data_IF_177092074425
#
_entry.id   IF_177092074425
#
_cell.length_a   1.000
_cell.length_b   1.000
_cell.length_c   1.000
_cell.angle_alpha   90.00
_cell.angle_beta   90.00
_cell.angle_gamma   90.00
#
_symmetry.space_group_name_H-M   'P 1'
#
loop_
_entity.id
_entity.type
_entity.pdbx_description
1 polymer ?
#
# COMPACT_ATOMS: atom_id res chain seq x y z
N UNK A 1 60.90 17.46 -29.94
CA UNK A 1 59.39 16.10 -30.01
C UNK A 1 59.16 15.68 -28.80
N UNK A 2 59.75 15.96 -27.44
CA UNK A 2 59.61 15.71 -26.30
C UNK A 2 58.70 16.03 -25.66
N UNK A 3 58.47 17.28 -25.73
CA UNK A 3 57.44 18.22 -24.61
C UNK A 3 56.16 17.70 -24.99
N UNK A 4 56.06 17.68 -26.70
CA UNK A 4 54.35 17.46 -26.74
C UNK A 4 54.25 16.15 -26.08
N UNK A 5 55.19 14.44 -25.58
CA UNK A 5 54.26 13.63 -25.13
C UNK A 5 54.39 13.90 -23.65
N UNK A 6 55.00 14.53 -23.24
CA UNK A 6 54.56 14.82 -21.82
C UNK A 6 53.41 15.80 -21.18
N UNK A 7 52.86 16.52 -22.30
CA UNK A 7 51.64 17.47 -21.70
C UNK A 7 50.31 16.60 -21.96
N UNK A 8 50.59 15.55 -22.94
CA UNK A 8 49.17 14.52 -23.22
C UNK A 8 49.28 13.64 -21.81
N UNK A 9 50.08 13.48 -21.65
CA UNK A 9 50.23 11.78 -20.29
C UNK A 9 49.88 12.86 -19.18
N UNK A 10 49.66 13.75 -18.99
CA UNK A 10 49.46 14.82 -17.85
C UNK A 10 48.18 15.06 -18.14
N UNK A 11 47.27 15.36 -19.00
CA UNK A 11 45.89 15.72 -19.23
C UNK A 11 45.38 14.11 -19.73
N UNK A 12 46.03 13.27 -19.51
CA UNK A 12 45.28 11.84 -19.52
C UNK A 12 45.19 11.35 -18.25
N UNK A 13 46.47 11.86 -17.21
CA UNK A 13 45.88 11.43 -15.80
C UNK A 13 44.96 12.45 -15.09
N UNK A 14 44.95 13.69 -15.09
CA UNK A 14 44.03 14.86 -14.76
C UNK A 14 42.73 13.75 -15.08
N UNK A 15 42.67 13.48 -16.22
CA UNK A 15 41.03 13.06 -16.75
C UNK A 15 40.42 11.61 -15.79
N UNK A 16 41.51 10.90 -15.77
CA UNK A 16 40.85 9.68 -15.15
C UNK A 16 41.13 9.91 -13.55
N UNK A 17 41.34 10.91 -12.91
CA UNK A 17 41.67 11.14 -11.51
C UNK A 17 40.01 11.91 -11.17
N UNK A 18 39.28 12.57 -12.12
CA UNK A 18 38.20 13.84 -12.07
C UNK A 18 37.09 12.08 -12.20
N UNK A 19 37.19 11.42 -13.12
CA UNK A 19 36.39 10.37 -12.90
C UNK A 19 36.19 9.46 -12.22
N UNK A 20 37.20 9.46 -11.01
CA UNK A 20 37.17 8.04 -10.00
C UNK A 20 37.13 8.77 -8.66
N UNK A 21 36.27 9.61 -8.69
CA UNK A 21 35.91 10.24 -7.54
C UNK A 21 34.54 10.62 -7.31
N UNK A 22 33.90 10.39 -7.84
CA UNK A 22 32.30 10.05 -7.74
C UNK A 22 31.98 8.80 -7.32
N UNK A 23 31.74 9.06 -5.98
CA UNK A 23 30.87 7.70 -4.92
C UNK A 23 30.23 7.33 -6.14
N UNK A 24 30.14 6.28 -7.20
CA UNK A 24 29.15 5.69 -7.62
C UNK A 24 28.88 4.97 -6.20
N UNK A 25 28.06 4.98 -5.24
CA UNK A 25 27.40 4.69 -4.01
C UNK A 25 26.81 3.19 -4.71
N UNK A 26 26.97 2.26 -3.84
CA UNK A 26 26.90 1.08 -4.24
C UNK A 26 25.39 0.95 -3.95
N UNK A 27 24.46 1.33 -5.04
CA UNK A 27 23.03 1.20 -4.33
C UNK A 27 22.92 -0.09 -4.16
N UNK A 28 23.31 -0.71 -2.95
CA UNK A 28 22.59 -1.42 -2.33
C UNK A 28 21.28 -1.92 -2.86
N UNK A 29 20.93 -3.07 -4.09
CA UNK A 29 19.33 -3.36 -4.42
C UNK A 29 19.04 -4.07 -2.72
N UNK A 30 18.53 -3.05 -1.89
CA UNK A 30 17.76 -3.18 -0.75
C UNK A 30 15.89 -3.80 -1.66
N UNK A 31 16.07 -4.96 -1.94
CA UNK A 31 15.09 -5.75 -2.13
C UNK A 31 14.47 -5.27 -2.82
N UNK A 32 13.97 -4.64 -4.42
CA UNK A 32 12.45 -3.26 -4.36
C UNK A 32 11.70 -4.24 -4.10
N UNK A 33 10.81 -3.44 -3.10
CA UNK A 33 9.28 -4.18 -2.93
C UNK A 33 8.93 -4.62 -3.80
N UNK A 34 8.06 -6.21 -3.65
CA UNK A 34 7.59 -7.09 -4.48
C UNK A 34 6.74 -6.36 -5.50
N UNK A 35 6.97 -5.97 -6.44
CA UNK A 35 5.43 -5.41 -7.34
C UNK A 35 4.62 -6.30 -7.60
N UNK A 36 3.52 -6.01 -7.13
CA UNK A 36 2.05 -7.09 -6.88
C UNK A 36 1.40 -6.49 -8.09
N UNK A 37 1.12 -7.03 -9.41
CA UNK A 37 -0.01 -7.20 -9.99
C UNK A 37 -0.90 -7.18 -9.80
N UNK A 38 -1.50 -8.24 -8.82
CA UNK A 38 -2.83 -7.80 -8.26
C UNK A 38 -3.02 -6.83 -7.57
N UNK A 39 -2.51 -5.83 -7.41
CA UNK A 39 -3.06 -4.66 -7.15
C UNK A 39 -3.80 -3.57 -7.89
N UNK A 40 -3.36 -3.98 -9.48
CA UNK A 40 -4.09 -2.79 -10.47
C UNK A 40 -4.90 -4.25 -10.47
N UNK A 41 -4.99 -5.23 -10.80
CA UNK A 41 -6.66 -6.14 -10.86
C UNK A 41 -7.98 -5.14 -11.04
N UNK A 42 -8.39 -5.04 -10.06
CA UNK A 42 -9.33 -4.50 -8.87
C UNK A 42 -9.80 -3.03 -10.02
N UNK A 43 -8.67 -2.13 -10.20
CA UNK A 43 -8.81 -1.02 -10.48
C UNK A 43 -9.26 -1.22 -12.27
N UNK A 44 -8.34 -1.70 -12.90
CA UNK A 44 -8.15 -2.25 -14.22
C UNK A 44 -9.66 -2.99 -14.86
N UNK A 45 -10.58 -4.12 -13.84
CA UNK A 45 -11.75 -4.29 -13.97
C UNK A 45 -12.70 -3.76 -13.81
N UNK A 46 -12.95 -2.27 -12.82
CA UNK A 46 -13.50 -1.03 -12.94
C UNK A 46 -13.67 -0.18 -13.98
N UNK A 47 -12.29 -0.16 -14.39
CA UNK A 47 -12.00 0.59 -15.67
C UNK A 47 -12.67 0.13 -16.45
N UNK A 48 -12.17 -1.10 -17.09
CA UNK A 48 -12.59 -1.83 -18.46
C UNK A 48 -14.37 -2.37 -18.04
N UNK A 49 -14.87 -2.23 -17.05
CA UNK A 49 -16.50 -2.28 -16.51
C UNK A 49 -17.30 -0.97 -17.38
N UNK A 50 -16.40 -0.19 -16.67
CA UNK A 50 -17.26 1.41 -17.15
C UNK A 50 -16.89 1.92 -18.69
N UNK A 51 -15.61 1.69 -19.19
CA UNK A 51 -15.61 1.77 -20.55
C UNK A 51 -16.11 0.96 -21.36
N UNK A 52 -16.90 -0.17 -21.07
CA UNK A 52 -17.99 -1.12 -21.72
C UNK A 52 -18.95 -0.51 -21.50
N UNK A 53 -19.76 -0.43 -20.40
CA UNK A 53 -20.61 0.74 -20.06
C UNK A 53 -20.90 1.93 -21.24
N UNK A 54 -20.05 2.69 -21.04
CA UNK A 54 -19.84 3.81 -22.08
C UNK A 54 -20.22 3.12 -24.14
N UNK A 55 -19.50 1.96 -23.83
CA UNK A 55 -19.57 1.75 -25.47
C UNK A 55 -20.75 1.00 -25.86
N UNK A 56 -21.34 0.38 -24.68
CA UNK A 56 -23.34 -0.66 -25.28
C UNK A 56 -24.11 0.79 -24.49
N UNK A 57 -24.60 1.60 -25.62
CA UNK A 57 -26.21 2.29 -25.44
C UNK A 57 -27.19 1.74 -24.84
N UNK A 58 -27.56 0.40 -24.58
CA UNK A 58 -28.42 -0.01 -23.92
C UNK A 58 -28.39 0.30 -22.30
N UNK A 59 -26.93 0.04 -22.17
CA UNK A 59 -27.16 -0.27 -20.45
C UNK A 59 -26.62 1.54 -20.17
N UNK A 60 -26.09 2.16 -20.66
CA UNK A 60 -25.84 3.64 -20.74
C UNK A 60 -27.37 4.30 -20.74
N UNK A 61 -27.74 3.94 -21.60
CA UNK A 61 -29.59 4.58 -21.10
C UNK A 61 -30.23 3.93 -19.93
N UNK A 62 -29.96 2.72 -19.50
CA UNK A 62 -30.59 2.37 -18.34
C UNK A 62 -29.97 2.46 -17.14
N UNK A 63 -28.93 3.18 -17.16
CA UNK A 63 -28.38 3.58 -16.06
C UNK A 63 -27.73 5.37 -16.12
N UNK A 64 -27.96 6.23 -17.19
CA UNK A 64 -28.05 7.32 -17.20
C UNK A 64 -28.18 8.30 -15.77
N UNK A 65 -29.64 8.25 -15.60
CA UNK A 65 -29.69 8.77 -14.57
C UNK A 65 -29.06 8.82 -13.19
N UNK A 66 -28.86 7.23 -12.94
CA UNK A 66 -27.99 6.62 -11.58
C UNK A 66 -26.80 7.56 -11.53
N UNK A 67 -25.99 7.49 -12.97
CA UNK A 67 -24.70 8.52 -13.28
C UNK A 67 -24.66 10.00 -13.19
N UNK A 68 -25.62 10.58 -13.52
CA UNK A 68 -26.17 11.97 -12.81
C UNK A 68 -25.72 11.90 -11.70
N UNK A 69 -26.02 11.66 -10.54
CA UNK A 69 -26.16 11.42 -9.52
C UNK A 69 -24.74 10.95 -9.05
N UNK A 70 -24.07 10.13 -9.10
CA UNK A 70 -23.44 9.54 -8.47
C UNK A 70 -22.23 10.00 -7.93
N UNK A 71 -21.70 11.12 -8.70
CA UNK A 71 -20.30 12.10 -8.60
C UNK A 71 -20.46 12.23 -7.64
N UNK A 72 -21.91 13.33 -7.01
CA UNK A 72 -21.86 13.49 -6.43
C UNK A 72 -22.20 12.85 -4.65
N UNK A 73 -22.93 12.00 -5.17
CA UNK A 73 -22.71 10.98 -3.83
C UNK A 73 -21.68 10.14 -3.44
N UNK A 74 -20.71 10.31 -4.43
CA UNK A 74 -19.16 9.41 -4.38
C UNK A 74 -18.54 10.62 -3.35
N UNK A 75 -18.54 12.04 -3.60
CA UNK A 75 -18.27 12.98 -3.05
C UNK A 75 -18.53 12.88 -1.98
N UNK A 76 -19.80 12.80 -1.23
CA UNK A 76 -20.25 12.95 0.29
C UNK A 76 -19.59 11.68 0.47
N UNK A 77 -20.02 10.72 0.42
CA UNK A 77 -19.97 9.77 1.51
C UNK A 77 -18.43 9.31 1.01
N UNK A 78 -17.67 9.36 -0.15
CA UNK A 78 -16.37 8.96 0.23
C UNK A 78 -15.48 10.51 0.82
N UNK A 79 -16.07 11.37 0.54
CA UNK A 79 -15.49 12.63 1.43
C UNK A 79 -15.79 12.08 2.70
N UNK A 80 -16.64 12.06 3.86
CA UNK A 80 -17.26 11.84 5.01
C UNK A 80 -16.40 10.04 5.29
N UNK A 81 -16.21 9.59 4.44
CA UNK A 81 -15.08 8.49 4.75
C UNK A 81 -13.68 9.02 5.00
N UNK A 82 -12.96 9.38 4.33
CA UNK A 82 -11.83 10.46 4.29
C UNK A 82 -11.81 11.03 5.46
N UNK A 83 -12.23 11.85 6.03
CA UNK A 83 -12.44 12.43 7.19
C UNK A 83 -12.77 11.39 8.47
N UNK A 84 -13.23 10.52 8.45
CA UNK A 84 -13.67 10.04 9.52
C UNK A 84 -12.28 8.90 9.60
N UNK A 85 -11.36 8.57 8.52
CA UNK A 85 -9.82 8.01 8.17
C UNK A 85 -9.03 8.73 8.46
N UNK A 86 -9.09 10.09 8.63
CA UNK A 86 -7.78 10.87 8.53
C UNK A 86 -7.06 11.07 7.44
N UNK A 87 -7.75 10.93 6.42
CA UNK A 87 -7.46 10.55 4.74
C UNK A 87 -7.07 12.02 4.18
N UNK A 88 -6.65 12.97 4.47
CA UNK A 88 -7.05 14.13 3.71
C UNK A 88 -6.58 14.66 2.58
N UNK A 89 -5.32 13.51 2.12
CA UNK A 89 -4.71 13.83 0.47
C UNK A 89 -5.95 13.05 -0.41
N UNK A 90 -6.63 11.72 -0.38
CA UNK A 90 -7.62 11.33 -1.15
C UNK A 90 -9.09 12.26 -0.97
N UNK A 91 -9.34 12.92 0.36
CA UNK A 91 -10.36 13.37 0.22
C UNK A 91 -10.32 14.97 -0.66
N UNK A 92 -8.99 15.65 -1.00
CA UNK A 92 -8.22 16.73 -2.18
C UNK A 92 -8.79 15.93 -3.45
N UNK A 93 -8.49 14.37 -3.45
CA UNK A 93 -8.46 13.92 -4.81
C UNK A 93 -9.82 13.72 -5.17
N UNK A 94 -10.66 13.11 -4.42
CA UNK A 94 -12.03 12.92 -4.57
C UNK A 94 -12.93 14.34 -5.13
N UNK A 95 -12.09 15.64 -4.15
CA UNK A 95 -12.90 16.98 -4.87
C UNK A 95 -12.19 17.80 -5.99
N UNK A 96 -11.05 17.27 -5.83
CA UNK A 96 -10.49 17.63 -7.78
C UNK A 96 -11.36 17.16 -8.91
N UNK A 97 -11.11 15.59 -8.78
CA UNK A 97 -11.97 14.88 -9.62
C UNK A 97 -13.95 15.64 -9.62
N UNK A 98 -14.59 15.89 -9.01
CA UNK A 98 -16.16 16.31 -8.56
C UNK A 98 -15.80 18.04 -8.83
N UNK A 99 -14.70 18.67 -9.24
CA UNK A 99 -14.56 20.24 -9.79
C UNK A 99 -14.92 19.69 -11.13
N UNK A 100 -13.66 19.09 -11.71
CA UNK A 100 -13.67 18.48 -13.13
C UNK A 100 -15.01 18.15 -13.32
N UNK A 101 -15.46 17.37 -12.45
CA UNK A 101 -17.00 16.79 -13.41
C UNK A 101 -17.98 18.18 -13.32
N UNK A 102 -17.98 18.67 -12.29
CA UNK A 102 -18.98 19.73 -12.41
C UNK A 102 -18.59 20.69 -13.23
N UNK A 103 -17.70 20.83 -13.29
CA UNK A 103 -17.09 22.26 -14.31
C UNK A 103 -17.81 22.53 -15.97
N UNK A 104 -17.31 20.54 -16.80
CA UNK A 104 -17.39 20.49 -17.75
C UNK A 104 -18.53 19.86 -17.85
N UNK A 105 -19.48 19.33 -16.73
CA UNK A 105 -21.26 18.73 -16.79
C UNK A 105 -21.55 20.01 -17.20
N UNK A 106 -21.62 21.27 -16.64
CA UNK A 106 -22.30 22.47 -16.67
C UNK A 106 -22.10 22.83 -18.17
N UNK A 107 -20.66 22.48 -18.68
CA UNK A 107 -20.81 23.01 -20.10
C UNK A 107 -21.20 22.00 -21.22
N UNK A 108 -21.99 20.98 -21.05
CA UNK A 108 -22.25 20.02 -21.52
C UNK A 108 -24.10 20.61 -21.39
N UNK A 109 -24.44 20.48 -20.52
CA UNK A 109 -25.87 21.01 -20.24
C UNK A 109 -26.16 22.15 -20.76
N UNK A 110 -25.32 22.89 -20.61
CA UNK A 110 -25.56 23.93 -21.63
C UNK A 110 -25.68 23.57 -23.34
N UNK A 111 -24.46 22.65 -23.63
CA UNK A 111 -24.86 22.26 -25.26
C UNK A 111 -25.97 21.86 -25.55
N UNK A 112 -26.92 20.56 -24.32
CA UNK A 112 -27.77 20.38 -24.63
C UNK A 112 -29.24 20.83 -24.76
N UNK A 113 -29.22 22.18 -24.04
CA UNK A 113 -30.50 23.42 -23.49
C UNK A 113 -30.38 23.75 -25.09
N UNK A 114 -29.35 24.82 -25.15
CA UNK A 114 -29.31 25.51 -26.28
C UNK A 114 -28.62 25.41 -27.80
N UNK A 115 -27.92 23.90 -27.82
CA UNK A 115 -27.95 23.43 -29.02
C UNK A 115 -26.57 23.85 -30.04
N UNK A 116 -25.64 24.86 -28.72
CA UNK A 116 -24.61 25.12 -29.09
C UNK A 116 -23.58 25.77 -28.08
N UNK A 117 -22.50 25.03 -28.33
CA UNK A 117 -21.05 25.62 -27.44
C UNK A 117 -20.94 26.91 -26.86
N UNK A 118 -20.90 26.84 -25.68
CA UNK A 118 -20.69 28.22 -24.64
C UNK A 118 -19.09 29.28 -25.44
N UNK A 119 -19.20 30.61 -25.82
CA UNK A 119 -17.99 30.86 -26.19
C UNK A 119 -16.52 30.61 -25.41
N UNK A 120 -16.79 30.54 -24.10
CA UNK A 120 -15.73 29.78 -23.03
C UNK A 120 -15.65 28.71 -22.75
N UNK A 121 -16.06 27.59 -23.72
CA UNK A 121 -16.02 26.33 -23.38
C UNK A 121 -14.45 25.48 -23.82
N UNK A 122 -14.14 26.22 -24.85
CA UNK A 122 -13.14 25.94 -25.45
C UNK A 122 -12.16 26.15 -24.53
N UNK A 123 -11.78 27.05 -23.66
CA UNK A 123 -10.78 27.60 -22.81
C UNK A 123 -11.31 26.90 -21.52
N UNK A 124 -12.35 26.58 -21.12
CA UNK A 124 -12.57 26.05 -19.63
C UNK A 124 -12.00 24.64 -20.03
N UNK A 125 -12.36 23.96 -21.26
CA UNK A 125 -11.76 22.47 -21.32
C UNK A 125 -10.38 22.36 -21.58
N UNK A 126 -9.67 23.14 -22.51
CA UNK A 126 -8.03 23.07 -22.45
C UNK A 126 -7.48 23.46 -21.47
N UNK A 127 -7.98 24.23 -20.20
CA UNK A 127 -7.64 24.53 -18.78
C UNK A 127 -7.80 23.13 -17.91
N UNK A 128 -8.76 22.70 -18.14
CA UNK A 128 -9.06 21.18 -17.41
C UNK A 128 -7.88 20.51 -17.67
N UNK A 129 -7.59 19.81 -19.21
CA UNK A 129 -7.27 19.01 -19.80
C UNK A 129 -5.66 18.81 -18.88
N UNK A 130 -5.51 20.28 -18.77
CA UNK A 130 -4.00 20.72 -18.19
C UNK A 130 -3.59 20.81 -16.97
N UNK A 131 -4.69 21.34 -15.93
CA UNK A 131 -4.80 21.68 -14.61
C UNK A 131 -4.69 20.06 -14.00
N UNK A 132 -6.00 19.71 -14.43
CA UNK A 132 -6.61 17.78 -13.61
C UNK A 132 -5.57 17.06 -13.76
N UNK A 133 -4.69 16.84 -14.56
CA UNK A 133 -3.12 15.42 -14.24
C UNK A 133 -2.02 16.72 -13.58
N UNK A 134 -2.23 17.81 -13.65
CA UNK A 134 -0.94 18.52 -12.49
C UNK A 134 -1.53 18.41 -11.07
N UNK A 135 -2.78 18.68 -10.54
CA UNK A 135 -3.30 19.03 -9.91
C UNK A 135 -4.05 17.40 -8.91
N UNK A 136 -4.18 16.58 -10.28
CA UNK A 136 -4.10 15.42 -9.09
C UNK A 136 -2.94 14.55 -9.28
N UNK A 137 -1.74 14.58 -9.98
CA UNK A 137 -0.49 14.51 -9.72
C UNK A 137 0.35 14.69 -8.30
N UNK A 138 -0.41 16.15 -8.32
CA UNK A 138 0.19 17.15 -7.10
C UNK A 138 -0.15 16.18 -5.47
N UNK A 139 -1.60 16.53 -6.00
CA UNK A 139 -2.17 16.42 -4.06
C UNK A 139 -1.78 14.69 -4.28
N UNK A 140 -1.80 13.77 -5.11
CA UNK A 140 -1.25 12.26 -4.86
C UNK A 140 -0.11 12.24 -4.54
N UNK A 141 0.75 12.97 -4.69
CA UNK A 141 2.22 12.31 -3.95
C UNK A 141 2.20 13.34 -2.89
N UNK A 142 1.32 14.86 -2.24
CA UNK A 142 1.81 15.40 -1.53
C UNK A 142 1.72 14.79 0.07
N UNK A 143 2.65 14.36 0.83
CA UNK A 143 2.81 13.77 2.28
C UNK A 143 1.94 14.51 3.09
N UNK A 144 1.79 13.51 3.81
CA UNK A 144 0.84 14.15 4.87
C UNK A 144 1.51 14.44 6.07
N UNK A 145 1.55 15.69 6.55
CA UNK A 145 1.78 15.74 8.07
C UNK A 145 0.96 15.67 9.20
N UNK A 146 1.31 15.64 10.38
CA UNK A 146 1.38 15.58 11.69
C UNK A 146 0.13 16.63 12.14
N UNK A 147 0.14 17.34 11.66
CA UNK A 147 -0.40 18.99 11.99
C UNK A 147 -1.77 19.00 10.98
N UNK A 148 -2.73 18.17 11.30
CA UNK A 148 -3.68 18.04 9.72
C UNK A 148 -4.53 18.88 9.36
N UNK A 149 -4.80 20.27 10.12
CA UNK A 149 -5.84 21.24 10.00
C UNK A 149 -4.83 22.28 9.38
N UNK A 150 -3.86 22.88 9.64
CA UNK A 150 -2.63 23.17 9.07
C UNK A 150 -2.22 22.43 7.67
N UNK A 151 -2.28 21.38 7.53
CA UNK A 151 -2.05 20.72 6.33
C UNK A 151 -3.04 20.96 5.37
N UNK A 152 -4.20 20.48 6.00
CA UNK A 152 -5.48 20.82 5.52
C UNK A 152 -5.58 22.20 4.42
N UNK A 153 -5.33 23.05 5.41
CA UNK A 153 -5.76 24.34 5.13
C UNK A 153 -4.72 25.28 4.33
N UNK A 154 -3.63 24.80 4.22
CA UNK A 154 -2.64 24.38 3.33
C UNK A 154 -2.73 23.87 1.78
N UNK A 155 -3.70 22.87 1.54
CA UNK A 155 -3.79 22.07 0.34
C UNK A 155 -4.91 22.91 -0.20
N UNK A 156 -6.13 23.35 0.81
CA UNK A 156 -7.19 24.25 0.22
C UNK A 156 -6.69 25.48 -0.25
N UNK A 157 -5.87 26.20 0.47
CA UNK A 157 -5.43 27.49 -0.05
C UNK A 157 -4.44 27.43 -1.31
N UNK A 158 -3.84 26.27 -1.82
CA UNK A 158 -3.37 26.19 -3.05
C UNK A 158 -4.54 25.67 -4.04
N UNK A 159 -5.11 25.08 -4.03
CA UNK A 159 -6.50 24.49 -4.97
C UNK A 159 -7.23 25.87 -5.36
N UNK A 160 -7.43 26.67 -4.50
CA UNK A 160 -8.16 27.66 -4.25
C UNK A 160 -7.54 29.15 -4.80
N UNK A 161 -6.01 29.34 -4.54
CA UNK A 161 -5.24 29.62 -5.35
C UNK A 161 -4.78 29.44 -6.99
N UNK A 162 -5.24 28.10 -7.39
CA UNK A 162 -5.05 28.28 -8.50
C UNK A 162 -6.54 27.78 -9.31
N UNK A 163 -6.98 27.85 -8.69
CA UNK A 163 -8.80 28.18 -9.44
C UNK A 163 -8.79 29.61 -9.84
N UNK A 164 -8.55 30.63 -8.92
CA UNK A 164 -8.80 32.03 -8.70
C UNK A 164 -7.38 32.49 -9.72
N UNK A 165 -6.51 31.90 -10.17
CA UNK A 165 -5.30 32.56 -11.16
C UNK A 165 -5.97 32.01 -12.43
N UNK A 166 -6.69 30.89 -12.80
CA UNK A 166 -6.61 30.21 -13.86
C UNK A 166 -8.12 31.18 -14.30
N UNK A 167 -9.45 31.24 -13.38
CA UNK A 167 -9.96 31.94 -13.61
C UNK A 167 -9.91 33.78 -13.82
N UNK A 168 -8.85 33.99 -13.17
CA UNK A 168 -8.81 36.02 -13.53
C UNK A 168 -8.06 35.65 -14.65
N UNK A 169 -6.50 34.80 -15.08
CA UNK A 169 -6.38 35.07 -16.36
C UNK A 169 -7.50 34.33 -17.23
N UNK A 170 -8.04 33.55 -17.25
CA UNK A 170 -9.26 33.49 -18.20
C UNK A 170 -10.34 34.46 -18.52
N UNK A 171 -10.72 35.00 -17.75
CA UNK A 171 -11.17 36.44 -17.71
C UNK A 171 -10.60 37.51 -18.27
N UNK A 172 -9.18 37.80 -17.81
CA UNK A 172 -8.72 38.69 -18.32
C UNK A 172 -8.24 38.57 -20.02
N UNK A 173 -7.67 37.32 -19.90
CA UNK A 173 -7.22 37.52 -21.76
C UNK A 173 -7.65 36.22 -22.14
N UNK A 174 -8.88 35.88 -22.33
CA UNK A 174 -9.70 34.52 -22.97
C UNK A 174 -8.96 34.37 -24.43
N UNK A 175 -8.75 35.45 -25.71
CA UNK A 175 -8.14 35.12 -26.66
C UNK A 175 -7.03 35.10 -26.73
N UNK A 176 -6.15 35.46 -25.76
CA UNK A 176 -4.32 35.21 -25.64
C UNK A 176 -4.41 33.77 -25.49
N UNK A 177 -4.84 33.36 -24.38
CA UNK A 177 -4.64 32.31 -22.89
C UNK A 177 -5.29 31.18 -23.83
N UNK A 178 -6.60 31.08 -24.90
CA UNK A 178 -6.80 29.92 -25.63
C UNK A 178 -5.84 30.01 -26.89
N UNK A 179 -5.15 30.78 -27.53
CA UNK A 179 -4.45 31.02 -28.90
C UNK A 179 -2.97 30.05 -27.99
N UNK A 180 -2.54 30.45 -26.64
CA UNK A 180 -1.58 29.90 -26.53
C UNK A 180 -1.63 28.25 -25.73
N UNK A 181 -2.72 27.70 -25.42
CA UNK A 181 -2.99 26.60 -25.26
C UNK A 181 -3.35 26.01 -26.58
N UNK A 182 -4.08 26.38 -27.22
CA UNK A 182 -4.33 25.72 -28.28
C UNK A 182 -3.02 25.74 -29.33
N UNK A 183 -1.68 26.66 -29.22
CA UNK A 183 -0.92 26.79 -30.21
C UNK A 183 0.28 24.88 -30.01
N UNK A 184 0.09 24.80 -31.63
CA UNK A 184 0.96 23.76 -31.64
C UNK A 184 2.33 24.05 -31.37
N UNK A 185 2.98 23.64 -30.61
CA UNK A 185 4.78 23.87 -30.64
C UNK A 185 5.51 22.54 -30.87
N UNK A 186 5.06 21.64 -31.18
CA UNK A 186 5.58 20.82 -31.71
C UNK A 186 5.38 20.43 -32.92
N UNK A 187 5.26 20.44 -34.42
CA UNK A 187 4.54 20.08 -35.32
C UNK A 187 4.94 18.82 -35.66
N UNK A 188 6.37 18.35 -35.54
CA UNK A 188 6.53 17.21 -35.82
C UNK A 188 6.36 16.11 -34.93
N UNK A 189 5.76 16.53 -33.78
CA UNK A 189 4.68 15.23 -32.88
C UNK A 189 3.44 15.57 -33.17
N UNK A 190 3.11 16.06 -33.71
CA UNK A 190 1.52 16.38 -34.11
C UNK A 190 1.40 15.09 -34.75
N UNK A 191 0.23 14.64 -34.43
CA UNK A 191 -0.41 13.57 -35.34
C UNK A 191 -1.98 13.65 -35.42
N UNK A 192 -2.84 13.04 -36.13
CA UNK A 192 -4.29 13.13 -36.46
C UNK A 192 -4.81 12.66 -35.26
N UNK A 193 -4.90 11.44 -34.57
CA UNK A 193 -5.16 10.91 -33.28
C UNK A 193 -5.30 12.06 -32.36
N UNK A 194 -4.52 12.89 -31.99
CA UNK A 194 -4.20 13.73 -30.97
C UNK A 194 -5.68 14.60 -30.99
N UNK A 195 -6.68 14.49 -29.97
CA UNK A 195 -7.61 14.97 -29.29
C UNK A 195 -7.46 16.15 -28.71
N UNK A 196 -6.40 16.11 -28.04
CA UNK A 196 -6.48 17.33 -26.57
C UNK A 196 -5.11 18.16 -27.23
N UNK A 197 -5.14 18.99 -26.59
CA UNK A 197 -3.76 20.27 -27.15
C UNK A 197 -2.66 19.11 -26.16
N UNK A 198 -1.55 20.08 -27.06
CA UNK A 198 -0.52 19.45 -27.25
C UNK A 198 -0.16 19.15 -25.58
N UNK A 199 -0.08 20.43 -24.75
CA UNK A 199 0.34 20.28 -23.32
C UNK A 199 -0.28 19.28 -22.54
N UNK A 200 -1.79 19.31 -22.70
CA UNK A 200 -1.94 18.05 -21.95
C UNK A 200 -1.02 17.08 -21.59
N UNK A 201 -0.68 16.25 -23.29
CA UNK A 201 0.01 15.07 -22.88
C UNK A 201 1.35 14.75 -22.65
N UNK A 202 2.46 15.87 -22.11
CA UNK A 202 3.50 15.88 -21.03
C UNK A 202 2.65 16.26 -19.66
N UNK A 203 1.70 16.72 -19.73
CA UNK A 203 1.24 17.05 -18.46
C UNK A 203 0.45 15.75 -17.47
N UNK A 204 0.03 14.81 -18.28
CA UNK A 204 -0.55 13.23 -17.78
C UNK A 204 0.76 12.15 -17.95
N UNK A 205 1.69 12.17 -18.74
CA UNK A 205 2.80 11.81 -18.65
C UNK A 205 3.60 12.42 -17.69
N UNK A 206 3.93 13.03 -17.23
CA UNK A 206 4.62 13.43 -16.05
C UNK A 206 3.62 13.22 -14.72
N UNK A 207 2.51 13.32 -14.61
CA UNK A 207 1.76 12.75 -13.47
C UNK A 207 1.59 11.04 -13.56
N UNK A 208 1.86 10.73 -14.34
CA UNK A 208 1.66 9.11 -14.60
C UNK A 208 2.80 8.73 -14.30
N UNK A 209 4.23 9.15 -14.57
CA UNK A 209 5.53 8.67 -14.21
C UNK A 209 5.22 8.93 -12.61
N UNK A 210 5.20 9.90 -12.30
CA UNK A 210 5.21 10.49 -10.52
C UNK A 210 4.56 9.62 -9.93
N UNK A 211 3.30 9.08 -10.29
CA UNK A 211 1.94 8.26 -9.49
C UNK A 211 2.89 7.02 -9.69
N UNK A 212 3.49 6.73 -10.88
CA UNK A 212 4.00 5.26 -10.87
C UNK A 212 5.64 4.67 -10.08
N UNK A 213 6.41 5.97 -10.01
CA UNK A 213 7.28 6.45 -9.15
C UNK A 213 7.26 6.04 -7.29
N UNK A 214 5.59 6.63 -7.40
CA UNK A 214 5.06 6.37 -5.81
C UNK A 214 4.63 5.03 -5.75
N UNK A 215 4.44 4.32 -6.61
CA UNK A 215 3.69 2.99 -6.94
C UNK A 215 5.36 1.86 -6.49
N UNK A 216 5.94 2.13 -7.37
CA UNK A 216 7.19 1.22 -7.37
C UNK A 216 8.23 1.72 -5.85
N UNK A 217 8.38 3.11 -5.22
CA UNK A 217 8.93 2.93 -3.93
C UNK A 217 7.86 2.27 -2.90
N UNK A 218 6.61 2.14 -3.06
CA UNK A 218 5.86 1.93 -2.01
C UNK A 218 4.48 0.91 -2.62
N UNK A 219 4.48 0.02 -2.98
CA UNK A 219 3.49 -1.46 -3.52
C UNK A 219 2.29 -0.60 -2.69
N UNK A 220 1.31 -0.27 -3.29
CA UNK A 220 -0.59 -0.24 -2.60
C UNK A 220 -1.28 0.38 -3.47
N UNK A 221 -2.52 -0.94 -2.93
CA UNK A 221 -3.62 -1.07 -4.03
C UNK A 221 -4.09 0.22 -4.35
N UNK A 222 -4.20 1.34 -3.36
CA UNK A 222 -4.43 2.68 -3.55
C UNK A 222 -3.97 3.94 -4.25
N UNK A 223 -2.31 3.24 -4.71
CA UNK A 223 -1.41 4.11 -5.54
C UNK A 223 -1.42 3.23 -6.66
N UNK A 224 -1.73 2.07 -7.39
CA UNK A 224 -2.14 1.67 -8.20
C UNK A 224 -3.67 2.15 -8.64
N UNK A 225 -4.81 2.04 -7.58
CA UNK A 225 -6.10 2.74 -8.08
C UNK A 225 -5.81 4.22 -9.03
N UNK A 226 -5.09 4.96 -8.19
CA UNK A 226 -4.70 6.06 -8.99
C UNK A 226 -4.13 6.26 -9.72
N UNK A 227 -2.94 5.34 -10.16
CA UNK A 227 -2.36 5.35 -11.54
C UNK A 227 -3.54 4.96 -12.68
N UNK A 228 -3.98 4.53 -12.64
CA UNK A 228 -5.79 3.27 -13.38
C UNK A 228 -6.53 4.62 -13.51
N UNK A 229 -7.05 5.29 -12.63
CA UNK A 229 -7.57 6.31 -12.50
C UNK A 229 -7.08 7.95 -13.80
N UNK A 230 -6.17 7.90 -13.32
CA UNK A 230 -4.90 9.13 -14.19
C UNK A 230 -5.64 8.73 -15.71
N UNK A 231 -5.45 6.82 -15.91
CA UNK A 231 -5.24 6.59 -17.77
C UNK A 231 -7.19 6.68 -17.78
N UNK A 232 -7.89 6.14 -17.06
CA UNK A 232 -8.97 6.71 -17.20
C UNK A 232 -9.73 8.08 -17.45
N UNK A 233 -9.33 9.31 -16.80
CA UNK A 233 -9.49 10.54 -16.92
C UNK A 233 -8.57 10.61 -18.52
N UNK A 234 -7.44 10.44 -18.47
CA UNK A 234 -6.80 10.83 -20.39
C UNK A 234 -7.74 10.49 -21.28
N UNK A 235 -8.80 8.80 -21.07
CA UNK A 235 -9.38 8.87 -21.80
C UNK A 235 -10.53 9.43 -22.32
N UNK A 236 -11.32 10.11 -20.53
CA UNK A 236 -12.37 10.83 -20.51
C UNK A 236 -12.35 11.48 -20.87
N UNK A 237 -11.20 12.46 -21.28
CA UNK A 237 -11.31 13.70 -21.41
C UNK A 237 -12.00 14.41 -23.12
N UNK A 238 -11.34 13.38 -24.22
CA UNK A 238 -11.49 13.94 -25.52
C UNK A 238 -12.94 13.10 -25.67
N UNK A 239 -13.07 11.89 -24.62
CA UNK A 239 -14.57 11.46 -25.33
C UNK A 239 -16.02 11.64 -24.54
N UNK A 240 -15.54 13.04 -24.08
CA UNK A 240 -16.93 14.07 -23.02
C UNK A 240 -17.83 14.47 -24.10
N UNK A 241 -17.71 14.85 -24.99
CA UNK A 241 -18.37 15.34 -26.37
C UNK A 241 -18.60 14.01 -26.93
N UNK A 242 -18.28 13.49 -27.21
CA UNK A 242 -18.44 12.31 -28.29
C UNK A 242 -19.26 11.04 -27.82
N UNK A 243 -19.24 10.78 -26.80
CA UNK A 243 -20.06 9.66 -25.71
C UNK A 243 -20.59 10.13 -24.57
N UNK A 244 -21.92 9.88 -25.00
CA UNK A 244 -23.05 10.10 -23.53
C UNK A 244 -22.26 9.50 -22.28
N UNK A 245 -22.68 10.39 -21.28
CA UNK A 245 -22.12 9.71 -19.86
C UNK A 245 -20.41 9.47 -19.70
N UNK A 246 -19.93 9.84 -21.06
CA UNK A 246 -18.53 8.89 -20.29
C UNK A 246 -17.75 10.15 -19.18
N UNK A 247 -17.87 11.48 -18.90
CA UNK A 247 -17.60 12.20 -17.66
C UNK A 247 -17.81 11.75 -16.97
N UNK A 248 -19.35 11.34 -16.81
CA UNK A 248 -20.08 10.89 -15.05
C UNK A 248 -19.63 9.74 -14.85
N UNK A 249 -19.38 8.71 -16.03
CA UNK A 249 -19.11 6.91 -15.69
C UNK A 249 -17.53 7.25 -14.96
N UNK A 250 -17.04 7.61 -15.92
CA UNK A 250 -15.31 7.93 -15.99
C UNK A 250 -15.08 8.12 -14.50
N UNK A 251 -15.52 9.52 -14.10
CA UNK A 251 -15.52 10.16 -12.89
C UNK A 251 -15.84 9.32 -12.20
N UNK A 252 -17.25 9.06 -11.65
CA UNK A 252 -17.50 8.09 -10.72
C UNK A 252 -16.69 7.33 -10.42
N UNK A 253 -16.08 6.23 -11.66
CA UNK A 253 -15.31 5.43 -11.39
C UNK A 253 -14.04 5.67 -10.67
N UNK A 254 -13.52 6.52 -11.47
CA UNK A 254 -12.39 7.18 -10.42
C UNK A 254 -12.42 7.63 -9.14
N UNK A 255 -13.68 8.57 -8.83
CA UNK A 255 -13.85 8.35 -7.35
C UNK A 255 -13.59 7.02 -6.82
N UNK A 256 -15.01 6.05 -7.33
CA UNK A 256 -14.66 4.67 -6.33
C UNK A 256 -13.77 3.96 -6.34
N UNK A 257 -12.54 4.00 -7.01
CA UNK A 257 -11.24 3.39 -7.32
C UNK A 257 -10.63 3.88 -6.48
N UNK A 258 -10.29 5.27 -5.54
CA UNK A 258 -9.83 6.12 -4.72
C UNK A 258 -10.58 5.46 -3.18
N UNK A 259 -11.89 5.65 -3.17
CA UNK A 259 -12.74 4.87 -1.91
C UNK A 259 -11.94 3.46 -1.84
N UNK A 260 -12.84 2.93 -2.79
CA UNK A 260 -11.94 1.62 -2.48
C UNK A 260 -10.90 1.22 -1.65
N UNK A 261 -9.79 1.99 -2.47
CA UNK A 261 -7.88 1.99 -2.07
C UNK A 261 -8.26 2.28 -0.75
N UNK A 262 -8.68 3.54 0.11
CA UNK A 262 -8.45 3.92 1.31
C UNK A 262 -9.72 2.79 2.20
N UNK A 263 -10.83 2.22 1.55
CA UNK A 263 -11.42 1.11 2.46
C UNK A 263 -10.27 0.02 2.18
N UNK A 264 -9.58 -0.27 1.71
CA UNK A 264 -8.66 -1.46 1.58
C UNK A 264 -7.79 -1.23 2.63
N UNK A 265 -7.26 -0.14 2.74
CA UNK A 265 -6.07 0.39 3.82
C UNK A 265 -6.39 0.35 4.94
N UNK A 266 -8.00 0.89 5.23
CA UNK A 266 -8.32 0.89 6.64
C UNK A 266 -8.51 -0.69 7.23
N UNK A 267 -9.30 -1.33 6.24
CA UNK A 267 -9.45 -2.63 6.45
C UNK A 267 -8.28 -3.33 7.03
N UNK A 268 -6.80 -3.13 6.46
CA UNK A 268 -5.93 -3.90 6.22
C UNK A 268 -5.08 -3.04 7.87
N UNK A 269 -5.17 -1.48 8.28
CA UNK A 269 -4.76 -1.16 9.88
C UNK A 269 -5.66 -1.98 10.81
N UNK A 270 -6.54 -1.94 10.49
CA UNK A 270 -7.66 -2.41 11.38
C UNK A 270 -7.54 -3.91 11.73
N UNK A 271 -6.97 -4.60 10.85
CA UNK A 271 -7.16 -6.13 10.78
C UNK A 271 -5.61 -6.94 11.19
N UNK A 272 -4.62 -6.32 10.26
CA UNK A 272 -3.46 -6.47 10.64
C UNK A 272 -2.10 -5.59 12.14
N UNK A 273 -1.70 -6.53 12.43
CA UNK A 273 -0.59 -6.08 12.78
C UNK A 273 0.51 -5.83 12.44
N UNK A 274 0.58 -3.66 12.88
CA UNK A 274 1.52 -3.29 12.13
C UNK A 274 3.28 -3.72 12.04
N UNK A 275 3.69 -4.24 13.26
CA UNK A 275 4.75 -4.47 13.87
C UNK A 275 5.29 -5.90 13.00
N UNK A 276 4.24 -6.96 12.76
CA UNK A 276 4.70 -8.42 12.30
C UNK A 276 3.90 -8.52 11.03
N UNK A 277 2.93 -8.26 10.28
CA UNK A 277 2.36 -8.10 9.34
C UNK A 277 1.16 -9.41 9.69
N UNK A 278 1.42 -9.88 10.71
CA UNK A 278 0.10 -11.42 10.79
C UNK A 278 -0.90 -10.14 11.26
N UNK A 279 -2.16 -11.42 10.82
CA UNK A 279 -3.64 -11.00 11.33
C UNK A 279 -3.79 -10.48 12.55
N UNK A 280 -4.08 -9.53 13.21
CA UNK A 280 -4.10 -9.09 14.78
C UNK A 280 -5.34 -10.14 15.39
N UNK A 281 -5.68 -9.57 16.47
CA UNK A 281 -6.55 -9.87 17.33
C UNK A 281 -7.74 -9.84 17.33
N UNK A 282 -8.14 -8.94 16.05
CA UNK A 282 -9.51 -8.13 15.48
C UNK A 282 -9.90 -9.41 13.70
N UNK A 283 -8.69 -9.81 13.42
CA UNK A 283 -8.87 -10.72 12.56
C UNK A 283 -8.99 -12.19 13.22
N UNK A 284 -8.07 -12.66 14.36
CA UNK A 284 -8.87 -13.92 14.91
C UNK A 284 -10.17 -13.73 15.26
N UNK A 285 -10.54 -12.98 15.78
CA UNK A 285 -11.89 -13.03 16.90
C UNK A 285 -13.23 -13.49 15.36
N UNK A 286 -12.77 -12.26 14.04
CA UNK A 286 -13.81 -12.65 13.44
C UNK A 286 -13.29 -14.01 12.47
N UNK A 287 -12.00 -14.39 12.59
CA UNK A 287 -12.06 -16.11 12.31
C UNK A 287 -12.60 -17.10 13.02
N UNK A 288 -12.68 -16.77 14.33
CA UNK A 288 -13.27 -17.82 15.16
C UNK A 288 -15.14 -17.65 15.01
N UNK A 289 -15.58 -16.44 15.11
CA UNK A 289 -16.99 -16.66 14.40
C UNK A 289 -17.21 -17.36 13.49
N UNK A 290 -16.41 -17.42 12.10
CA UNK A 290 -16.72 -19.06 11.50
C UNK A 290 -16.02 -20.22 11.34
N UNK A 291 -15.97 -20.60 12.28
CA UNK A 291 -15.17 -21.92 12.86
C UNK A 291 -16.36 -22.70 12.50
N UNK A 292 -16.13 -23.70 11.90
CA UNK A 292 -16.99 -25.08 11.52
C UNK A 292 -16.80 -25.98 13.30
N UNK A 293 -17.06 -27.29 12.94
CA UNK A 293 -17.09 -28.12 14.41
C UNK A 293 -15.94 -28.92 14.54
N UNK A 294 -14.76 -28.63 13.66
CA UNK A 294 -13.54 -29.39 13.99
C UNK A 294 -12.42 -28.50 13.56
N UNK A 295 -11.47 -28.09 14.89
CA UNK A 295 -10.55 -26.80 14.72
C UNK A 295 -9.86 -27.04 16.08
N UNK A 296 -8.25 -26.74 15.67
CA UNK A 296 -7.31 -26.45 16.66
C UNK A 296 -6.52 -25.45 16.95
N UNK A 297 -6.90 -25.10 17.82
CA UNK A 297 -5.99 -23.69 18.51
C UNK A 297 -5.26 -23.91 19.68
N UNK A 298 -4.08 -23.45 18.62
CA UNK A 298 -2.42 -23.28 19.41
C UNK A 298 -2.45 -22.01 20.11
N UNK A 299 -2.45 -21.34 21.39
CA UNK A 299 -1.35 -20.42 22.23
C UNK A 299 -0.02 -20.29 22.58
N UNK A 300 0.55 -19.42 21.95
CA UNK A 300 2.04 -19.74 21.75
C UNK A 300 2.71 -18.13 21.91
N UNK A 301 3.77 -18.43 23.06
CA UNK A 301 4.46 -17.02 23.68
C UNK A 301 5.85 -17.17 23.68
N UNK A 302 6.77 -15.99 23.12
CA UNK A 302 7.86 -15.87 23.28
C UNK A 302 8.38 -16.04 24.60
N UNK A 303 9.29 -17.18 24.93
CA UNK A 303 10.27 -17.46 26.48
C UNK A 303 11.04 -16.20 26.47
N UNK A 304 10.51 -15.63 27.82
CA UNK A 304 11.33 -14.89 28.48
C UNK A 304 11.64 -13.42 27.78
N UNK A 305 10.89 -13.39 26.67
CA UNK A 305 10.63 -11.50 26.23
C UNK A 305 11.19 -11.16 27.34
N UNK A 306 10.56 -10.50 27.95
CA UNK A 306 10.54 -9.75 29.03
C UNK A 306 12.05 -9.00 28.85
N UNK A 307 12.65 -10.37 29.79
CA UNK A 307 14.16 -10.50 30.16
C UNK A 307 15.03 -9.51 28.96
N UNK A 308 14.74 -10.40 27.63
CA UNK A 308 15.20 -10.21 26.53
C UNK A 308 15.02 -8.56 26.07
N UNK A 309 13.70 -8.19 26.30
CA UNK A 309 13.86 -6.78 26.38
C UNK A 309 14.59 -5.82 27.27
N UNK A 310 14.66 -6.36 28.30
CA UNK A 310 15.17 -5.34 29.39
C UNK A 310 16.82 -5.58 29.10
N UNK A 311 17.33 -6.62 28.46
CA UNK A 311 19.06 -7.06 28.15
C UNK A 311 18.92 -6.22 27.00
N UNK A 312 18.80 -6.23 25.93
CA UNK A 312 18.74 -5.15 24.28
C UNK A 312 17.91 -4.64 24.12
N UNK A 313 17.09 -3.86 24.61
CA UNK A 313 15.84 -2.96 24.12
C UNK A 313 15.26 -3.35 23.21
N UNK A 314 13.86 -2.61 23.70
CA UNK A 314 12.63 -2.79 22.35
C UNK A 314 12.83 -2.94 21.17
N UNK A 315 13.67 -2.42 20.44
CA UNK A 315 13.88 -1.88 19.15
C UNK A 315 14.54 -3.81 18.73
N UNK A 316 14.94 -4.26 19.45
CA UNK A 316 15.87 -5.57 18.77
C UNK A 316 14.73 -6.95 19.77
N UNK A 317 13.95 -6.20 20.82
CA UNK A 317 12.82 -7.21 20.81
C UNK A 317 11.69 -7.24 19.83
N UNK A 318 11.75 -6.08 18.81
CA UNK A 318 10.54 -5.91 17.80
C UNK A 318 11.25 -6.85 16.58
N UNK A 319 12.63 -6.35 16.71
CA UNK A 319 12.90 -7.37 15.68
C UNK A 319 12.99 -8.87 15.70
N UNK A 320 13.09 -9.47 17.05
CA UNK A 320 12.89 -10.78 17.17
C UNK A 320 11.23 -11.54 16.79
N UNK A 321 10.37 -10.29 17.23
CA UNK A 321 8.54 -10.46 17.13
C UNK A 321 8.56 -10.67 15.77
N UNK A 322 8.95 -10.01 14.64
CA UNK A 322 8.89 -9.82 13.09
C UNK A 322 9.49 -11.27 12.31
N UNK A 323 10.82 -12.11 12.88
CA UNK A 323 11.05 -13.31 13.18
C UNK A 323 10.31 -13.83 13.61
N UNK A 324 9.63 -14.11 14.64
CA UNK A 324 8.87 -15.25 15.20
C UNK A 324 7.42 -15.13 13.68
N UNK A 325 7.44 -13.90 13.52
CA UNK A 325 6.09 -13.95 12.86
C UNK A 325 6.34 -14.31 11.78
N UNK A 326 7.33 -14.09 10.95
CA UNK A 326 7.50 -14.80 10.00
C UNK A 326 8.47 -16.20 9.54
N UNK A 327 7.88 -16.98 10.97
CA UNK A 327 8.07 -18.35 10.79
C UNK A 327 6.79 -18.84 10.77
N UNK A 328 6.04 -18.49 12.08
CA UNK A 328 4.52 -18.85 12.26
C UNK A 328 3.49 -18.88 11.35
N UNK A 329 4.21 -17.84 10.10
CA UNK A 329 3.47 -17.39 8.98
C UNK A 329 3.71 -18.56 7.62
N UNK A 330 4.63 -19.55 7.99
CA UNK A 330 5.50 -20.76 7.37
C UNK A 330 4.36 -21.83 7.61
N UNK A 331 4.01 -21.99 8.85
CA UNK A 331 3.40 -23.02 9.92
C UNK A 331 2.17 -23.93 8.34
N UNK A 332 2.92 -25.30 8.58
CA UNK A 332 2.13 -26.44 7.42
C UNK A 332 0.84 -26.49 7.58
N UNK A 333 0.50 -27.41 7.08
CA UNK A 333 -0.68 -28.32 7.88
C UNK A 333 -2.07 -27.40 7.41
N UNK A 334 -2.01 -26.10 6.61
CA UNK A 334 -3.09 -24.79 6.78
C UNK A 334 -3.61 -24.16 7.89
N UNK A 335 -2.48 -24.47 8.92
CA UNK A 335 -2.81 -23.32 9.61
C UNK A 335 -2.19 -21.78 9.71
N UNK A 336 -3.00 -20.90 10.29
CA UNK A 336 -2.97 -19.69 10.32
C UNK A 336 -2.68 -19.00 11.43
N UNK A 337 -1.38 -18.12 11.10
CA UNK A 337 -1.18 -17.75 12.48
C UNK A 337 -1.71 -15.67 12.73
N UNK A 338 -1.79 -15.46 13.78
CA UNK A 338 -2.31 -14.20 14.13
C UNK A 338 -1.31 -13.75 15.43
N UNK A 339 -1.13 -12.69 15.28
CA UNK A 339 -0.45 -11.91 16.56
C UNK A 339 -2.14 -11.53 17.71
N UNK A 340 -1.75 -12.28 18.92
CA UNK A 340 -2.76 -12.09 20.00
C UNK A 340 -2.62 -10.58 20.81
N UNK A 341 -1.27 -10.32 21.15
CA UNK A 341 -1.30 -9.31 21.84
C UNK A 341 0.42 -9.33 22.17
N UNK A 342 1.07 -8.29 22.83
CA UNK A 342 2.41 -7.85 22.77
C UNK A 342 3.12 -9.22 22.51
N UNK A 343 3.89 -10.04 23.16
CA UNK A 343 4.47 -11.08 22.31
C UNK A 343 4.06 -12.95 22.38
N UNK A 344 2.20 -12.57 22.39
CA UNK A 344 1.58 -13.99 22.27
C UNK A 344 0.86 -14.13 20.96
N UNK A 345 0.91 -15.27 20.41
CA UNK A 345 0.22 -15.35 19.17
C UNK A 345 -0.87 -16.63 19.46
N UNK A 346 -1.30 -16.27 18.09
CA UNK A 346 -2.34 -17.65 18.03
C UNK A 346 -2.32 -18.48 16.36
N UNK A 347 -2.03 -19.86 16.90
CA UNK A 347 -2.12 -20.82 15.65
C UNK A 347 -3.38 -21.29 15.10
N UNK A 348 -4.70 -21.23 14.71
CA UNK A 348 -5.97 -21.66 14.16
C UNK A 348 -6.11 -22.52 13.12
N UNK A 349 -6.34 -24.09 13.31
CA UNK A 349 -6.14 -25.18 12.16
C UNK A 349 -7.57 -25.51 11.80
N UNK A 350 -8.15 -25.43 11.13
CA UNK A 350 -9.58 -25.80 10.78
C UNK A 350 -9.17 -27.18 9.44
N UNK A 351 -10.63 -27.94 10.44
CA UNK A 351 -11.02 -29.74 9.55
C UNK A 351 -9.64 -30.32 10.37
N UNK A 352 -8.92 -29.91 11.27
CA UNK A 352 -7.81 -30.79 11.58
C UNK A 352 -8.16 -31.19 13.23
N UNK A 353 -7.43 -32.67 13.38
CA UNK A 353 -7.55 -33.00 14.61
C UNK A 353 -6.30 -32.27 15.53
N UNK A 354 -5.52 -32.59 16.67
CA UNK A 354 -4.50 -32.23 17.77
C UNK A 354 -4.13 -33.28 17.48
N UNK A 355 -3.18 -34.29 16.80
CA UNK A 355 -2.60 -35.22 16.42
C UNK A 355 -2.20 -34.89 14.99
N UNK A 356 -2.72 -34.55 14.29
CA UNK A 356 -2.28 -33.77 12.71
C UNK A 356 -1.49 -32.61 12.78
N UNK A 357 -2.00 -31.82 13.81
CA UNK A 357 -1.40 -30.39 13.76
C UNK A 357 -0.16 -30.00 14.76
N UNK A 358 0.18 -31.35 15.48
CA UNK A 358 1.26 -31.21 16.81
C UNK A 358 2.82 -31.45 15.49
N UNK A 359 2.68 -32.00 14.87
CA UNK A 359 3.92 -32.30 13.96
C UNK A 359 4.53 -30.77 13.21
N UNK A 360 3.06 -30.02 13.20
CA UNK A 360 3.25 -28.70 12.09
C UNK A 360 3.92 -27.48 13.24
N UNK A 361 3.46 -27.39 14.15
CA UNK A 361 3.79 -26.97 15.68
C UNK A 361 4.90 -27.31 16.04
N UNK A 362 5.20 -28.58 16.32
CA UNK A 362 6.67 -29.07 16.42
C UNK A 362 7.81 -28.63 15.33
N UNK A 363 7.88 -28.72 13.96
CA UNK A 363 8.06 -27.91 13.02
C UNK A 363 8.57 -26.42 13.22
N UNK A 364 7.75 -25.89 13.60
CA UNK A 364 8.05 -24.04 13.99
C UNK A 364 8.70 -24.19 14.99
N UNK A 365 8.33 -24.62 16.20
CA UNK A 365 9.13 -24.65 17.37
C UNK A 365 10.58 -24.79 17.80
N UNK A 366 10.88 -25.82 16.86
CA UNK A 366 12.33 -26.43 16.58
C UNK A 366 13.07 -25.07 15.50
N UNK A 367 12.47 -24.73 14.42
CA UNK A 367 12.86 -23.95 13.94
C UNK A 367 12.91 -22.49 14.36
N UNK A 368 12.40 -21.87 15.19
CA UNK A 368 12.59 -20.29 16.01
C UNK A 368 13.85 -20.95 16.64
N UNK A 369 14.15 -22.25 17.71
CA UNK A 369 14.54 -22.75 18.93
C UNK A 369 16.47 -22.88 17.83
N UNK A 370 16.17 -23.16 16.81
CA UNK A 370 17.32 -23.13 15.67
C UNK A 370 17.78 -22.12 14.75
N UNK A 371 17.30 -21.13 15.14
CA UNK A 371 17.75 -20.07 14.00
C UNK A 371 18.18 -18.87 15.19
N UNK A 372 19.27 -18.33 14.45
CA UNK A 372 20.51 -17.81 15.62
C UNK A 372 20.06 -16.28 15.17
N UNK A 373 20.07 -15.27 15.60
CA UNK A 373 19.67 -14.05 15.82
C UNK A 373 20.67 -13.41 16.04
N UNK A 374 21.15 -12.34 14.75
CA UNK A 374 22.51 -11.74 14.82
C UNK A 374 22.44 -10.35 15.32
N UNK A 375 22.15 -10.30 16.46
CA UNK A 375 22.30 -8.43 17.04
C UNK A 375 23.25 -7.83 16.56
N UNK A 376 22.82 -6.91 16.12
CA UNK A 376 23.76 -6.01 15.47
C UNK A 376 23.57 -4.39 16.11
N UNK A 377 24.59 -4.38 17.04
CA UNK A 377 24.54 -3.47 17.97
C UNK A 377 24.71 -1.69 16.97
N UNK A 378 23.83 -1.06 17.50
CA UNK A 378 23.75 0.37 17.40
C UNK A 378 24.61 0.98 17.67
N UNK A 379 24.72 0.52 18.90
CA UNK A 379 25.41 1.73 19.67
C UNK A 379 26.76 1.80 19.02
N UNK A 380 27.67 0.74 18.46
CA UNK A 380 28.89 0.89 17.99
C UNK A 380 28.82 1.39 16.19
N UNK A 381 27.80 1.84 15.98
CA UNK A 381 27.98 2.43 14.96
C UNK A 381 29.06 3.98 14.39
N UNK A 382 30.42 3.79 13.84
CA UNK A 382 31.10 4.65 13.76
C UNK A 382 30.30 5.75 12.41
N UNK A 383 30.31 7.14 12.79
CA UNK A 383 29.76 8.08 11.97
C UNK A 383 31.27 8.01 10.77
N UNK A 384 31.91 7.68 10.46
CA UNK A 384 32.41 7.48 9.10
C UNK A 384 32.30 5.99 8.76
N UNK A 385 31.83 6.02 6.90
CA UNK A 385 31.87 4.82 6.23
C UNK A 385 33.11 3.85 6.24
N UNK A 386 34.19 4.37 6.52
CA UNK A 386 35.66 3.66 6.08
C UNK A 386 35.50 3.01 7.32
N UNK A 387 35.72 3.19 8.24
CA UNK A 387 35.50 2.39 10.35
C UNK A 387 34.46 1.39 9.92
N UNK A 388 33.43 1.54 9.72
CA UNK A 388 32.13 0.68 9.50
C UNK A 388 32.60 -0.51 8.42
N UNK A 389 33.27 -0.15 7.63
CA UNK A 389 33.85 -1.53 6.35
C UNK A 389 34.75 -2.44 7.08
N UNK A 390 35.75 -1.48 8.28
CA UNK A 390 37.25 -2.06 8.41
C UNK A 390 36.71 -3.21 10.03
N UNK A 391 35.62 -2.63 10.61
CA UNK A 391 34.77 -3.27 11.44
C UNK A 391 33.91 -4.66 10.93
N UNK A 392 33.24 -4.77 10.06
CA UNK A 392 32.54 -5.16 9.69
C UNK A 392 33.53 -7.00 9.33
N UNK A 393 34.21 -6.65 9.40
CA UNK A 393 35.33 -8.02 9.28
C UNK A 393 35.94 -8.68 10.00
N UNK A 394 35.71 -8.51 11.12
CA UNK A 394 35.99 -9.13 12.77
C UNK A 394 35.39 -8.89 13.78
N UNK A 395 34.20 -8.20 14.39
CA UNK A 395 33.19 -8.03 14.91
C UNK A 395 32.37 -9.63 14.97
N UNK A 396 32.94 -10.52 15.91
CA UNK A 396 31.83 -11.49 16.33
C UNK A 396 30.74 -10.79 16.48
N UNK A 397 29.80 -11.05 15.83
CA UNK A 397 28.42 -10.81 15.86
C UNK A 397 27.78 -11.74 17.05
N UNK A 398 27.37 -11.47 18.21
CA UNK A 398 26.67 -12.19 19.43
C UNK A 398 25.27 -12.79 18.39
N UNK A 399 25.12 -13.92 18.67
CA UNK A 399 23.88 -14.90 18.00
C UNK A 399 23.05 -14.98 19.53
N UNK A 400 22.01 -14.75 19.68
CA UNK A 400 21.08 -15.04 20.74
C UNK A 400 19.87 -15.80 20.10
N UNK A 401 19.53 -17.07 20.64
CA UNK A 401 18.36 -17.46 20.09
C UNK A 401 17.32 -17.31 21.02
N UNK A 402 16.23 -17.16 20.36
CA UNK A 402 14.99 -17.26 21.26
C UNK A 402 13.93 -18.65 21.03
N UNK A 403 13.12 -18.90 21.91
CA UNK A 403 12.55 -19.79 22.51
C UNK A 403 11.17 -19.50 22.64
N UNK A 404 10.15 -20.45 22.11
CA UNK A 404 8.19 -20.50 22.26
C UNK A 404 7.79 -21.80 23.14
N UNK A 405 7.25 -21.24 24.01
CA UNK A 405 6.03 -22.29 24.43
C UNK A 405 4.65 -22.73 24.11
N UNK A 406 4.45 -23.59 23.55
CA UNK A 406 2.91 -23.23 23.07
C UNK A 406 2.11 -24.74 23.38
N UNK A 407 0.83 -24.14 23.81
CA UNK A 407 -0.75 -24.77 24.77
C UNK A 407 -1.56 -24.78 23.27
N UNK A 408 -1.83 -26.33 23.43
CA UNK A 408 -3.12 -26.40 22.23
C UNK A 408 -3.97 -27.00 22.58
N UNK A 409 -5.10 -26.85 22.33
CA UNK A 409 -6.51 -27.73 22.32
C UNK A 409 -7.27 -27.44 21.18
N UNK A 410 -7.97 -28.82 21.22
CA UNK A 410 -9.02 -29.28 20.44
C UNK A 410 -10.55 -28.75 20.82
N UNK A 411 -11.49 -28.35 19.55
CA UNK A 411 -12.75 -28.46 20.26
C UNK A 411 -12.96 -29.97 19.69
N UNK A 412 -13.44 -30.45 20.66
CA UNK A 412 -13.99 -31.57 21.46
C UNK A 412 -15.21 -31.75 21.19
N UNK A 413 -16.25 -30.80 21.20
CA UNK A 413 -17.48 -30.93 21.73
C UNK A 413 -18.62 -29.52 20.85
N UNK A 414 -19.04 -29.68 20.37
CA UNK A 414 -19.81 -28.88 19.68
C UNK A 414 -20.66 -27.92 20.46
N UNK A 415 -20.81 -27.86 21.60
CA UNK A 415 -21.48 -26.97 22.55
C UNK A 415 -19.93 -26.02 23.14
N UNK A 416 -18.56 -26.09 22.80
CA UNK A 416 -17.89 -25.58 23.07
C UNK A 416 -17.19 -24.26 22.58
N UNK A 417 -17.67 -23.36 22.97
CA UNK A 417 -17.25 -21.67 22.16
C UNK A 417 -15.73 -21.64 21.81
N UNK A 418 -15.27 -20.96 20.88
CA UNK A 418 -14.16 -20.61 20.59
C UNK A 418 -13.41 -20.00 21.60
N UNK A 419 -13.93 -19.21 22.55
CA UNK A 419 -13.32 -18.44 23.82
C UNK A 419 -13.13 -19.54 24.74
N UNK A 420 -13.59 -20.81 24.54
CA UNK A 420 -13.44 -22.11 26.16
C UNK A 420 -12.12 -22.29 25.19
N UNK A 421 -12.25 -22.80 24.05
CA UNK A 421 -11.26 -23.33 23.71
C UNK A 421 -10.00 -22.89 23.25
N UNK A 422 -9.87 -21.37 23.49
CA UNK A 422 -8.34 -20.38 23.54
C UNK A 422 -8.56 -20.67 25.04
N UNK A 423 -9.20 -20.52 26.03
CA UNK A 423 -9.14 -20.48 27.42
C UNK A 423 -8.17 -21.61 27.67
N UNK A 424 -8.87 -23.01 27.10
CA UNK A 424 -8.30 -24.68 27.09
C UNK A 424 -6.29 -24.49 26.95
N UNK A 425 -6.24 -23.89 25.60
CA UNK A 425 -5.00 -23.80 24.63
C UNK A 425 -4.01 -23.17 25.77
N UNK A 426 -4.55 -21.77 26.66
CA UNK A 426 -4.08 -20.61 27.35
C UNK A 426 -3.69 -21.32 28.85
N UNK A 427 -4.74 -22.22 29.29
CA UNK A 427 -3.89 -22.95 30.89
C UNK A 427 -3.15 -24.32 29.56
N UNK A 428 -3.26 -25.04 28.91
CA UNK A 428 -1.75 -25.60 28.59
C UNK A 428 -0.47 -24.94 28.26
N UNK A 429 -0.67 -23.75 27.60
CA UNK A 429 0.37 -22.94 27.71
C UNK A 429 1.21 -22.32 28.52
N UNK A 430 0.14 -22.08 30.10
CA UNK A 430 0.82 -22.03 31.91
C UNK A 430 1.20 -23.55 32.01
N UNK A 431 0.80 -24.74 31.76
CA UNK A 431 1.50 -25.84 32.09
C UNK A 431 2.95 -26.06 30.95
N UNK A 432 2.96 -25.54 30.15
CA UNK A 432 4.28 -25.37 29.13
C UNK A 432 5.22 -24.79 29.53
N UNK A 433 4.67 -23.62 29.86
CA UNK A 433 5.57 -22.48 30.98
C UNK A 433 6.32 -22.77 31.80
N UNK A 434 5.81 -23.72 32.73
CA UNK A 434 5.79 -24.60 33.85
C UNK A 434 6.36 -25.67 33.97
N UNK A 435 6.64 -26.26 32.77
CA UNK A 435 7.61 -27.86 32.45
C UNK A 435 8.93 -27.05 31.83
N UNK A 436 9.32 -26.26 31.98
CA UNK A 436 10.93 -25.46 31.59
C UNK A 436 10.77 -24.97 30.31
N UNK A 437 9.45 -24.58 29.35
CA UNK A 437 9.32 -23.65 28.85
C UNK A 437 9.74 -24.48 27.70
N UNK A 438 9.61 -23.88 26.13
CA UNK A 438 10.26 -24.15 24.71
C UNK A 438 9.63 -25.52 24.44
N UNK A 439 8.65 -25.86 24.71
CA UNK A 439 7.65 -27.38 24.93
C UNK A 439 5.82 -26.74 24.22
N UNK A 440 5.55 -27.68 23.65
CA UNK A 440 4.38 -27.95 23.39
C UNK A 440 3.81 -28.40 24.50
N UNK A 441 2.31 -28.00 24.96
CA UNK A 441 1.76 -28.93 25.73
C UNK A 441 0.10 -28.89 25.69
N UNK A 442 -0.81 -30.36 25.39
CA UNK A 442 -2.23 -30.25 24.97
C UNK A 442 -2.77 -30.47 26.11
N UNK A 443 -4.16 -29.56 25.87
CA UNK A 443 -5.35 -29.91 27.42
C UNK A 443 -5.78 -31.06 26.95
N UNK A 444 -5.75 -31.57 28.62
CA UNK A 444 -6.18 -32.98 28.25
C UNK A 444 -5.35 -34.15 28.72
N UNK A 445 -4.18 -33.77 28.03
CA UNK A 445 -3.50 -35.35 28.15
C UNK A 445 -3.14 -35.28 29.58
N UNK A 446 -3.60 -36.24 30.36
CA UNK A 446 -3.11 -36.80 31.77
C UNK A 446 -1.38 -36.71 31.36
N UNK A 447 -0.61 -36.44 33.06
CA UNK A 447 0.82 -36.88 33.15
C UNK A 447 0.75 -38.06 32.78
N UNK A 448 1.46 -38.24 31.60
CA UNK A 448 2.06 -39.82 31.10
C UNK A 448 2.27 -39.89 29.79
N UNK A 449 3.96 -39.97 30.30
CA UNK A 449 4.94 -40.66 28.85
C UNK A 449 4.22 -40.14 27.42
N UNK A 450 5.27 -39.36 26.57
CA UNK A 450 5.61 -39.60 25.18
C UNK A 450 7.26 -39.42 25.52
N UNK A 451 8.03 -40.12 25.59
CA UNK A 451 9.43 -40.15 25.21
C UNK A 451 9.09 -41.10 23.96
N UNK A 452 9.36 -40.51 22.85
CA UNK A 452 9.66 -40.70 21.16
C UNK A 452 11.55 -40.97 21.49
N UNK A 453 11.35 -42.56 21.28
CA UNK A 453 12.56 -43.01 21.00
C UNK A 453 13.08 -42.56 19.87
N UNK A 454 14.41 -42.32 19.36
CA UNK A 454 14.92 -41.98 18.32
C UNK A 454 14.82 -44.12 17.96
N UNK A 455 14.53 -43.91 16.72
CA UNK A 455 14.45 -44.96 15.96
C UNK A 455 15.87 -44.41 14.80
N UNK A 456 17.04 -45.49 15.36
CA UNK A 456 18.31 -45.47 14.49
C UNK A 456 17.88 -46.99 13.33
N UNK A 457 17.87 -46.62 12.14
CA UNK A 457 18.33 -47.18 11.29
C UNK A 457 18.17 -46.48 9.83
#
# INVERSE_FOLDING_TARGET
MQIRRHCVLIARQRHNAIFSSLPIGSLTLSRLPTVSFWHFLPPLLLLGGGLLVCALSGLNAFFGSLFDVLPTLLLLLGGAFCLVYGRQRELLLLLILYLLYFVLDEQLDYFREQGHVRADAALVFHLSCLLLPLLYGLFALWRERTHLAQDLVARFAVLFAVGIVAMALARRYPQELERWLSLVRWPGLYADWMTLMQLAYPAFLIAGMALLAQYLRVPRPLHAAQCVGLVGLFWMLPNTFIQPNALQVISSLSMLMIIVGVAHEAYQMAFRDELTGLPGRRALNERLQRLGRNYVIAMADVDHFKKFNDSHGHDVGDQVLRLVAGQLRKVGGGGKAYRYGGEEFTLVFTGKTLEQCLPYLEAVRQALEQYPIQLRNRAQRPGDDRQGRQMRAGTCASSVSVTMSMGVAECTDVRLTPEEVIKAADKALYSAKSAGRNCIRSHGQRRGAMRVSPQVS
#
